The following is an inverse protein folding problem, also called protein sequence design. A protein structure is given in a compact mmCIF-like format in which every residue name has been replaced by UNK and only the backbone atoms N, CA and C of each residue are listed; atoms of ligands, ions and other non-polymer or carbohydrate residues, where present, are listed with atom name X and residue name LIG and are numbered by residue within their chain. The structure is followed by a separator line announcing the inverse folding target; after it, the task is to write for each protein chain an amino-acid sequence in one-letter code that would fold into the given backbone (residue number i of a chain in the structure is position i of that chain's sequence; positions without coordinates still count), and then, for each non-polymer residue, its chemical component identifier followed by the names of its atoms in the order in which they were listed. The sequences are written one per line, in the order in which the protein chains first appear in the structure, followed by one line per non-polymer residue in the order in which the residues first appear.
data_IF_047749686446
#
_entry.id   IF_047749686446
#
_cell.length_a   1.000
_cell.length_b   1.000
_cell.length_c   1.000
_cell.angle_alpha   90.00
_cell.angle_beta   90.00
_cell.angle_gamma   90.00
#
_symmetry.space_group_name_H-M   'P 1'
#
loop_
_entity.id
_entity.type
_entity.pdbx_description
1 polymer ?
#
# COMPACT_ATOMS: atom_id res chain seq x y z
N UNK A 1 -21.54 7.66 8.75
CA UNK A 1 -20.81 6.45 7.96
C UNK A 1 -21.72 5.54 7.35
N UNK A 2 -22.57 6.10 6.41
CA UNK A 2 -23.42 5.41 5.75
C UNK A 2 -24.00 5.86 4.56
N UNK A 3 -22.94 6.89 3.86
CA UNK A 3 -23.37 7.52 2.83
C UNK A 3 -22.18 7.35 1.77
N UNK A 4 -21.13 6.58 2.17
CA UNK A 4 -20.06 6.94 1.14
C UNK A 4 -19.44 5.55 0.28
N UNK A 5 -20.68 4.50 0.26
CA UNK A 5 -20.33 3.45 -0.14
C UNK A 5 -21.33 3.34 -1.75
N UNK A 6 -21.82 4.16 -1.93
CA UNK A 6 -22.87 3.93 -3.15
C UNK A 6 -22.05 5.04 -4.54
N UNK A 7 -21.22 5.47 -4.02
CA UNK A 7 -20.47 5.69 -5.17
C UNK A 7 -19.20 4.87 -5.78
N UNK A 8 -19.02 3.66 -5.55
CA UNK A 8 -18.53 2.44 -6.01
C UNK A 8 -19.20 1.86 -7.41
N UNK A 9 -17.99 2.15 -8.76
CA UNK A 9 -18.85 1.57 -9.34
C UNK A 9 -19.53 0.27 -9.94
N UNK A 10 -20.40 -0.15 -10.81
CA UNK A 10 -21.44 -1.51 -10.39
C UNK A 10 -20.60 -2.31 -10.55
N UNK A 11 -19.38 -2.58 -11.06
CA UNK A 11 -18.26 -3.29 -11.65
C UNK A 11 -17.68 -3.63 -9.95
N UNK A 12 -17.08 -2.87 -8.65
CA UNK A 12 -16.97 -2.77 -7.87
C UNK A 12 -18.16 -3.29 -6.70
N UNK A 13 -19.09 -3.13 -6.99
CA UNK A 13 -20.23 -3.51 -6.40
C UNK A 13 -20.76 -5.54 -6.26
N UNK A 14 -19.58 -6.24 -7.27
CA UNK A 14 -19.62 -7.00 -7.42
C UNK A 14 -18.63 -8.17 -7.11
N UNK A 15 -17.63 -7.28 -6.66
CA UNK A 15 -16.06 -7.97 -5.75
C UNK A 15 -16.56 -8.22 -4.12
N UNK A 16 -17.01 -9.15 -4.26
CA UNK A 16 -17.26 -10.11 -2.44
C UNK A 16 -16.21 -8.90 -1.79
N UNK A 17 -16.47 -8.15 -0.61
CA UNK A 17 -16.05 -7.83 0.38
C UNK A 17 -15.31 -8.77 1.19
N UNK A 18 -13.94 -9.55 0.90
CA UNK A 18 -13.57 -10.32 1.49
C UNK A 18 -12.56 -9.97 2.71
N UNK A 19 -13.12 -10.76 3.70
CA UNK A 19 -12.13 -10.62 5.26
C UNK A 19 -10.84 -11.33 4.98
N UNK A 20 -9.89 -10.37 5.66
CA UNK A 20 -8.50 -10.66 5.73
C UNK A 20 -7.89 -11.65 5.85
N UNK A 21 -7.14 -11.75 3.64
CA UNK A 21 -6.53 -13.09 3.51
C UNK A 21 -5.05 -13.32 4.66
N UNK A 22 -5.14 -13.99 5.65
CA UNK A 22 -4.14 -14.40 5.91
C UNK A 22 -2.59 -15.07 5.19
N UNK A 23 -2.14 -14.46 4.52
CA UNK A 23 -0.96 -15.05 3.24
C UNK A 23 -0.01 -14.70 4.17
N UNK A 24 0.57 -15.63 4.64
CA UNK A 24 2.33 -15.45 5.81
C UNK A 24 3.10 -14.81 4.60
N UNK A 25 3.59 -13.39 4.84
CA UNK A 25 4.18 -12.80 4.48
C UNK A 25 5.80 -13.26 3.58
N UNK A 26 6.01 -14.70 4.11
CA UNK A 26 6.94 -15.23 4.08
C UNK A 26 7.31 -16.14 2.95
N UNK A 27 5.86 -15.86 2.34
CA UNK A 27 5.48 -16.99 0.73
C UNK A 27 4.84 -16.44 -0.34
N UNK A 28 6.00 -15.84 -0.97
CA UNK A 28 5.12 -15.28 -2.31
C UNK A 28 4.85 -15.79 -3.61
N UNK A 29 4.62 -16.99 -3.50
CA UNK A 29 3.97 -18.04 -4.66
C UNK A 29 2.60 -18.64 -4.35
N UNK A 30 1.68 -17.94 -3.77
CA UNK A 30 0.67 -18.74 -2.98
C UNK A 30 -0.84 -18.36 -4.21
N UNK A 31 -1.90 -19.58 -4.39
CA UNK A 31 -2.70 -18.93 -4.87
C UNK A 31 -3.77 -19.63 -4.11
N UNK A 32 -4.93 -18.28 -4.06
CA UNK A 32 -5.92 -18.48 -3.07
C UNK A 32 -7.32 -18.75 -3.82
N UNK A 33 -7.72 -19.73 -3.67
CA UNK A 33 -8.81 -20.30 -4.37
C UNK A 33 -10.44 -19.57 -3.69
N UNK A 34 -11.84 -19.16 -3.78
CA UNK A 34 -12.54 -18.42 -3.24
C UNK A 34 -13.44 -19.09 -3.80
N UNK A 35 -14.54 -19.82 -3.49
CA UNK A 35 -15.86 -20.55 -3.99
C UNK A 35 -16.68 -20.88 -2.83
N UNK A 36 -17.62 -20.55 -3.96
CA UNK A 36 -19.20 -20.40 -2.73
C UNK A 36 -20.28 -22.26 -3.27
N UNK A 37 -20.69 -21.87 -2.02
CA UNK A 37 -21.14 -23.77 -2.28
C UNK A 37 -22.72 -23.33 -1.14
N UNK A 38 -23.78 -24.05 -1.82
CA UNK A 38 -24.98 -24.13 -1.23
C UNK A 38 -24.47 -25.30 0.08
N UNK A 39 -25.32 -25.06 1.25
CA UNK A 39 -25.22 -25.57 2.16
C UNK A 39 -25.90 -27.04 1.92
N UNK A 40 -25.50 -27.82 2.16
CA UNK A 40 -25.72 -29.64 2.21
C UNK A 40 -24.63 -30.29 3.02
N UNK A 41 -24.95 -31.37 3.39
CA UNK A 41 -23.92 -32.12 4.28
C UNK A 41 -23.06 -32.69 3.09
N UNK A 42 -21.99 -32.65 3.29
CA UNK A 42 -20.56 -33.66 2.44
C UNK A 42 -20.27 -32.64 1.27
N UNK A 43 -20.64 -31.18 1.08
CA UNK A 43 -20.57 -30.04 0.20
C UNK A 43 -19.02 -29.96 0.05
N UNK A 44 -18.16 -29.25 1.27
CA UNK A 44 -17.10 -29.21 1.38
C UNK A 44 -16.25 -30.22 1.06
N UNK A 45 -16.70 -31.49 1.57
CA UNK A 45 -15.69 -32.67 1.78
C UNK A 45 -15.51 -33.27 0.10
N UNK A 46 -16.87 -33.20 -1.02
CA UNK A 46 -16.40 -33.41 -2.52
C UNK A 46 -15.69 -32.34 -2.94
N UNK A 47 -15.78 -31.27 -2.79
CA UNK A 47 -14.88 -30.18 -3.24
C UNK A 47 -13.25 -30.69 -2.49
N UNK A 48 -13.02 -30.65 -1.41
CA UNK A 48 -12.08 -30.82 -0.90
C UNK A 48 -11.12 -32.04 -1.38
N UNK A 49 -11.94 -33.40 -2.15
CA UNK A 49 -11.26 -34.44 -3.15
C UNK A 49 -10.45 -34.13 -4.31
N UNK A 50 -11.26 -32.83 -5.08
CA UNK A 50 -10.46 -32.59 -5.95
C UNK A 50 -8.94 -31.93 -5.92
N UNK A 51 -8.88 -31.48 -4.96
CA UNK A 51 -7.77 -31.15 -4.50
C UNK A 51 -7.07 -32.25 -4.19
N UNK A 52 -7.24 -33.10 -3.57
CA UNK A 52 -6.64 -34.54 -3.07
C UNK A 52 -6.38 -35.36 -4.37
N UNK A 53 -7.39 -35.63 -5.08
CA UNK A 53 -7.26 -36.68 -6.31
C UNK A 53 -5.93 -36.13 -7.35
N UNK A 54 -5.64 -34.45 -7.19
CA UNK A 54 -4.67 -33.71 -8.30
C UNK A 54 -3.39 -33.54 -7.55
N UNK A 55 -3.16 -34.08 -6.06
CA UNK A 55 -2.06 -34.11 -5.44
C UNK A 55 -1.47 -33.09 -4.85
N UNK A 56 -2.57 -31.70 -5.26
CA UNK A 56 -2.56 -30.11 -4.43
C UNK A 56 -2.57 -30.56 -3.10
N UNK A 57 -1.65 -29.95 -1.93
CA UNK A 57 -1.65 -29.70 -0.92
C UNK A 57 -1.75 -28.50 -0.79
N UNK A 58 -2.79 -27.96 0.80
CA UNK A 58 -3.78 -27.09 0.97
C UNK A 58 -2.89 -26.70 2.28
N UNK A 59 -2.59 -25.11 2.44
CA UNK A 59 -2.14 -24.75 3.52
C UNK A 59 -2.69 -23.86 4.33
N UNK A 60 -4.25 -23.35 4.03
CA UNK A 60 -4.38 -22.64 4.69
C UNK A 60 -6.37 -23.45 4.26
N UNK A 61 -7.51 -23.52 4.62
CA UNK A 61 -8.76 -23.48 4.72
C UNK A 61 -9.75 -22.94 5.90
N UNK A 62 -10.25 -21.78 5.74
CA UNK A 62 -11.04 -20.93 6.01
C UNK A 62 -13.04 -20.90 5.44
N UNK A 63 -13.50 -21.14 5.98
CA UNK A 63 -15.38 -20.80 5.62
C UNK A 63 -16.29 -20.18 6.65
N UNK A 64 -16.50 -19.56 5.74
CA UNK A 64 -17.90 -18.36 6.17
C UNK A 64 -19.15 -18.31 5.35
N UNK A 65 -20.35 -17.77 5.72
CA UNK A 65 -21.51 -17.59 5.69
C UNK A 65 -21.44 -16.24 4.48
N UNK A 66 -22.19 -16.68 3.61
CA UNK A 66 -22.16 -15.85 1.90
C UNK A 66 -22.53 -14.54 1.95
N UNK A 67 -22.54 -13.55 2.25
CA UNK A 67 -22.99 -11.85 2.03
C UNK A 67 -23.74 -12.32 1.05
N UNK A 68 -23.48 -12.27 -0.18
CA UNK A 68 -24.13 -12.49 -1.70
C UNK A 68 -25.28 -13.41 -1.65
N UNK A 69 -24.96 -14.93 -1.28
CA UNK A 69 -25.76 -15.91 -1.35
C UNK A 69 -26.53 -16.64 -0.53
N UNK A 70 -27.78 -16.08 -0.15
CA UNK A 70 -28.30 -16.42 0.82
C UNK A 70 -28.71 -18.27 1.33
N UNK A 71 -27.94 -18.51 1.96
CA UNK A 71 -28.24 -20.20 2.17
C UNK A 71 -26.60 -21.26 1.72
N UNK A 72 -25.44 -20.12 1.52
CA UNK A 72 -24.34 -20.82 0.66
C UNK A 72 -23.53 -20.29 2.03
N UNK A 73 -21.98 -20.81 1.73
CA UNK A 73 -20.82 -20.71 2.58
C UNK A 73 -20.25 -20.51 1.28
N UNK A 74 -19.07 -19.51 1.64
CA UNK A 74 -17.75 -19.17 0.99
C UNK A 74 -16.19 -19.60 1.62
N UNK A 75 -15.88 -20.62 0.79
CA UNK A 75 -14.64 -21.32 1.28
C UNK A 75 -13.38 -20.69 0.83
N UNK A 76 -12.50 -20.51 1.46
CA UNK A 76 -11.13 -19.46 0.90
C UNK A 76 -10.39 -21.13 1.17
N UNK A 77 -9.59 -21.44 0.23
CA UNK A 77 -8.80 -22.25 0.32
C UNK A 77 -7.23 -22.05 -0.15
N UNK A 78 -6.13 -21.85 0.57
CA UNK A 78 -4.82 -21.59 -0.03
C UNK A 78 -4.01 -22.82 -0.02
N UNK A 79 -3.49 -22.57 -2.37
CA UNK A 79 -2.72 -23.87 -2.15
C UNK A 79 -1.35 -23.86 -1.90
N UNK A 80 -0.62 -25.00 -1.83
CA UNK A 80 1.08 -24.48 -1.71
C UNK A 80 1.64 -24.92 -3.07
N UNK A 81 2.55 -23.99 -2.95
CA UNK A 81 3.86 -23.30 -4.25
C UNK A 81 4.12 -24.38 -4.94
N UNK A 82 4.02 -25.48 -4.92
CA UNK A 82 4.57 -26.74 -5.32
C UNK A 82 3.63 -27.30 -6.36
N UNK A 83 2.37 -26.65 -5.96
CA UNK A 83 1.09 -27.01 -7.45
C UNK A 83 1.61 -26.86 -8.41
N UNK A 84 1.50 -27.87 -9.40
CA UNK A 84 1.59 -27.79 -10.80
C UNK A 84 0.97 -26.86 -11.58
N UNK A 85 0.58 -25.86 -12.52
CA UNK A 85 0.10 -25.04 -13.16
C UNK A 85 -1.46 -26.17 -13.67
N UNK A 86 -1.37 -26.83 -14.52
CA UNK A 86 -1.97 -27.87 -15.26
C UNK A 86 -2.80 -28.57 -14.07
N UNK A 87 -2.40 -28.71 -13.23
CA UNK A 87 -3.82 -29.32 -11.72
C UNK A 87 -4.49 -28.11 -10.90
N UNK A 88 -4.02 -27.09 -10.99
CA UNK A 88 -4.91 -25.87 -10.46
C UNK A 88 -5.98 -25.69 -11.39
N UNK A 89 -5.47 -25.34 -12.55
CA UNK A 89 -6.31 -24.81 -14.21
C UNK A 89 -7.48 -26.38 -13.72
N UNK A 90 -6.84 -27.02 -14.12
CA UNK A 90 -8.26 -28.38 -13.78
C UNK A 90 -9.17 -28.30 -12.78
N UNK A 91 -8.46 -27.87 -11.02
CA UNK A 91 -9.41 -27.48 -10.14
C UNK A 91 -10.23 -26.50 -10.18
N UNK A 92 -9.98 -25.06 -10.75
CA UNK A 92 -10.62 -24.08 -11.04
C UNK A 92 -11.20 -24.49 -12.19
N UNK A 93 -11.70 -25.22 -13.03
CA UNK A 93 -12.48 -26.09 -14.20
C UNK A 93 -13.42 -26.72 -13.40
N UNK A 94 -13.33 -27.49 -12.79
CA UNK A 94 -14.19 -28.14 -12.07
C UNK A 94 -15.23 -27.42 -11.12
N UNK A 95 -14.14 -27.01 -10.28
CA UNK A 95 -14.95 -25.54 -9.02
C UNK A 95 -16.44 -24.71 -9.81
N UNK A 96 -15.90 -24.29 -11.11
CA UNK A 96 -16.71 -23.49 -11.65
C UNK A 96 -17.82 -24.23 -12.32
N UNK A 97 -18.05 -25.40 -12.68
CA UNK A 97 -19.31 -26.50 -13.09
C UNK A 97 -19.62 -26.46 -11.45
N UNK A 98 -19.29 -26.53 -10.56
CA UNK A 98 -19.67 -27.32 -9.26
C UNK A 98 -20.45 -26.59 -8.32
N UNK A 99 -19.30 -25.27 -8.24
CA UNK A 99 -19.80 -23.82 -7.04
C UNK A 99 -20.50 -23.10 -7.99
N UNK A 100 -21.51 -22.28 -6.81
CA UNK A 100 -21.99 -20.83 -7.19
C UNK A 100 -21.22 -19.70 -7.88
N UNK A 101 -20.43 -19.88 -7.05
CA UNK A 101 -19.15 -18.73 -7.74
C UNK A 101 -17.98 -19.14 -7.09
N UNK A 102 -16.97 -18.52 -7.91
CA UNK A 102 -15.54 -18.86 -7.65
C UNK A 102 -14.99 -17.57 -8.02
N UNK A 103 -13.57 -17.36 -7.53
CA UNK A 103 -13.14 -16.22 -7.36
C UNK A 103 -10.89 -16.78 -7.51
N UNK A 104 -10.29 -16.41 -8.43
CA UNK A 104 -8.96 -16.82 -8.15
C UNK A 104 -8.15 -16.08 -7.53
N UNK A 105 -7.32 -15.77 -6.60
CA UNK A 105 -6.34 -14.64 -6.51
C UNK A 105 -5.07 -15.30 -6.50
N UNK A 106 -4.29 -14.61 -7.56
CA UNK A 106 -2.89 -14.88 -7.22
C UNK A 106 -1.93 -14.30 -7.10
N UNK A 107 -1.23 -14.22 -5.24
CA UNK A 107 -0.08 -13.47 -5.15
C UNK A 107 1.06 -13.02 -6.04
N UNK A 108 1.09 -13.73 -7.40
CA UNK A 108 2.30 -13.69 -7.57
C UNK A 108 1.65 -12.75 -8.90
N UNK A 109 2.42 -11.74 -9.34
CA UNK A 109 2.34 -11.25 -10.78
C UNK A 109 3.11 -11.33 -12.04
N UNK A 110 4.58 -11.98 -11.63
CA UNK A 110 5.18 -12.50 -12.51
C UNK A 110 5.22 -14.51 -13.39
N UNK A 111 3.91 -14.63 -12.79
CA UNK A 111 3.73 -16.39 -12.83
C UNK A 111 2.23 -16.25 -12.83
N UNK A 112 1.26 -15.56 -13.98
CA UNK A 112 0.01 -15.92 -13.77
C UNK A 112 -0.07 -17.68 -13.84
N UNK A 113 -0.93 -18.66 -12.81
CA UNK A 113 -1.33 -19.66 -12.84
C UNK A 113 -2.35 -19.83 -13.96
N UNK A 114 -3.38 -18.58 -13.49
CA UNK A 114 -4.30 -18.90 -14.48
C UNK A 114 -4.61 -17.26 -15.10
N UNK A 115 -5.26 -17.35 -16.56
CA UNK A 115 -5.45 -15.92 -17.18
C UNK A 115 -6.42 -15.13 -16.53
N UNK A 116 -7.52 -15.82 -16.38
CA UNK A 116 -8.67 -15.45 -15.73
C UNK A 116 -8.29 -14.72 -13.72
N UNK A 117 -6.96 -15.26 -13.30
CA UNK A 117 -6.81 -14.93 -11.87
C UNK A 117 -6.64 -13.22 -12.30
N UNK A 118 -7.81 -13.23 -10.69
CA UNK A 118 -7.58 -11.62 -9.91
C UNK A 118 -6.11 -11.29 -9.50
N UNK A 119 -5.36 -10.51 -9.85
CA UNK A 119 -4.04 -10.02 -8.71
C UNK A 119 -4.65 -10.35 -7.38
N UNK A 120 -3.79 -10.55 -6.28
CA UNK A 120 -4.54 -10.44 -4.85
C UNK A 120 -4.57 -8.61 -4.45
N UNK A 121 -4.90 -8.69 -4.07
CA UNK A 121 -5.87 -7.28 -2.96
C UNK A 121 -5.78 -7.06 -1.83
N UNK A 122 -5.20 -6.46 -0.48
CA UNK A 122 -5.42 -6.19 0.91
C UNK A 122 -7.19 -5.70 0.79
N UNK A 123 -8.12 -6.90 1.56
CA UNK A 123 -9.30 -6.21 1.98
C UNK A 123 -10.13 -5.87 3.09
N UNK A 124 -8.97 -6.06 4.10
CA UNK A 124 -8.77 -4.96 5.13
C UNK A 124 -7.73 -3.90 5.44
N UNK A 125 -7.73 -2.99 5.93
CA UNK A 125 -6.61 -2.15 6.14
C UNK A 125 -5.21 -2.70 6.60
N UNK A 126 -5.39 -3.88 7.85
CA UNK A 126 -4.64 -4.18 8.58
C UNK A 126 -3.77 -5.42 7.43
N UNK A 127 -4.39 -6.21 6.09
CA UNK A 127 -3.67 -6.30 5.40
C UNK A 127 -2.78 -5.91 4.69
N UNK A 128 -2.36 -4.74 4.99
CA UNK A 128 -1.28 -3.72 4.52
C UNK A 128 0.23 -4.12 5.32
N UNK A 129 -0.28 -5.08 6.53
CA UNK A 129 0.81 -5.64 6.67
C UNK A 129 1.67 -6.75 6.48
N UNK A 130 1.30 -7.53 5.33
CA UNK A 130 1.69 -8.25 4.55
C UNK A 130 2.29 -8.08 3.17
N UNK A 131 2.77 -6.90 2.88
CA UNK A 131 3.21 -6.19 2.03
C UNK A 131 4.08 -4.85 1.93
N UNK A 132 4.10 -4.22 3.08
CA UNK A 132 4.52 -3.54 3.53
C UNK A 132 5.77 -3.45 3.66
N UNK A 133 6.62 -4.35 4.15
CA UNK A 133 8.12 -5.00 4.04
C UNK A 133 8.31 -5.35 2.26
N UNK A 134 7.50 -5.38 1.22
CA UNK A 134 8.29 -6.04 0.10
C UNK A 134 8.85 -4.35 -0.64
N UNK A 135 10.05 -4.30 0.15
CA UNK A 135 10.88 -3.24 -0.73
C UNK A 135 11.59 -3.54 -1.82
N UNK A 136 11.19 -2.58 -2.94
CA UNK A 136 11.95 -2.81 -4.30
C UNK A 136 13.46 -1.92 -4.22
N UNK A 137 13.49 -0.82 -4.19
CA UNK A 137 14.38 -0.10 -3.89
C UNK A 137 14.62 0.84 -2.71
N UNK A 138 15.73 1.51 -2.63
CA UNK A 138 15.64 2.64 -1.86
C UNK A 138 15.86 2.06 0.04
N UNK A 139 15.74 1.01 -0.05
CA UNK A 139 15.88 0.39 1.02
C UNK A 139 16.93 0.52 2.26
N UNK A 140 17.73 0.37 3.01
CA UNK A 140 18.35 -0.28 3.48
C UNK A 140 19.97 -0.30 2.91
N UNK A 141 20.15 -1.02 1.72
CA UNK A 141 20.86 -0.71 0.84
C UNK A 141 20.59 0.44 -0.37
N UNK A 142 22.29 0.80 -0.82
CA UNK A 142 22.21 2.19 -1.27
C UNK A 142 22.92 1.84 -2.58
N UNK A 143 22.36 2.46 -3.88
CA UNK A 143 23.47 2.62 -5.55
C UNK A 143 24.58 2.71 -5.01
N UNK A 144 25.46 2.58 -5.48
CA UNK A 144 27.04 2.87 -5.48
C UNK A 144 27.32 4.08 -6.17
N UNK A 145 26.71 5.15 -6.47
CA UNK A 145 26.22 6.49 -7.09
C UNK A 145 25.73 7.36 -6.09
N UNK A 146 24.95 6.93 -5.40
CA UNK A 146 24.08 7.72 -3.81
C UNK A 146 25.02 8.51 -3.27
N UNK A 147 25.02 9.51 -2.83
CA UNK A 147 25.88 10.36 -2.20
C UNK A 147 26.48 9.60 -1.04
N UNK A 148 25.72 8.57 -0.07
CA UNK A 148 25.49 8.51 1.38
C UNK A 148 26.69 6.90 1.02
N UNK A 149 26.83 6.23 -0.04
CA UNK A 149 27.35 5.06 -0.31
C UNK A 149 28.36 4.60 0.40
N UNK A 150 28.89 5.61 0.45
CA UNK A 150 30.69 5.28 1.49
C UNK A 150 30.45 5.64 3.16
N UNK A 151 29.67 5.98 3.15
CA UNK A 151 29.11 6.67 4.39
C UNK A 151 28.48 5.78 5.43
N UNK A 152 29.48 5.16 6.54
CA UNK A 152 28.76 4.26 6.99
C UNK A 152 27.96 4.51 8.12
N UNK A 153 27.97 5.85 8.59
CA UNK A 153 27.18 6.29 10.05
C UNK A 153 25.66 6.23 9.06
N UNK A 154 25.99 6.70 7.69
CA UNK A 154 24.85 6.95 6.93
C UNK A 154 23.92 5.77 6.83
N UNK A 155 24.97 4.87 6.64
CA UNK A 155 24.13 3.72 6.17
C UNK A 155 23.58 2.50 7.18
N UNK A 156 23.95 3.02 8.09
CA UNK A 156 23.48 2.56 9.93
C UNK A 156 22.63 2.95 10.30
N UNK A 157 22.43 4.47 9.84
CA UNK A 157 20.94 5.42 10.07
C UNK A 157 20.11 4.58 9.40
N UNK A 158 20.19 4.18 8.04
CA UNK A 158 19.44 4.20 7.27
C UNK A 158 18.44 2.87 7.62
N UNK A 159 19.51 1.71 7.95
CA UNK A 159 19.22 0.36 8.44
C UNK A 159 18.13 0.43 9.21
N UNK A 160 18.72 1.28 10.58
CA UNK A 160 17.83 1.79 11.61
C UNK A 160 16.07 2.11 11.22
N UNK A 161 16.27 3.17 10.45
CA UNK A 161 14.69 3.57 9.62
C UNK A 161 13.93 2.03 9.06
N UNK A 162 14.80 1.66 8.41
CA UNK A 162 14.34 0.11 8.00
C UNK A 162 13.78 -0.53 8.80
N UNK A 163 14.12 -0.87 9.68
CA UNK A 163 14.13 -1.84 10.89
C UNK A 163 12.80 -1.07 11.55
N UNK A 164 12.36 0.25 11.69
CA UNK A 164 11.06 0.78 12.18
C UNK A 164 10.28 0.52 11.57
N UNK A 165 10.45 0.15 10.14
CA UNK A 165 9.44 0.28 9.27
C UNK A 165 9.10 -1.29 8.93
N UNK A 166 9.88 -2.05 9.22
CA UNK A 166 9.64 -3.70 9.02
C UNK A 166 9.11 -3.99 9.82
N UNK A 167 9.36 -3.66 11.59
CA UNK A 167 8.55 -4.18 12.41
C UNK A 167 7.21 -3.35 12.63
N UNK A 168 6.78 -2.32 12.89
CA UNK A 168 5.62 -1.87 12.56
C UNK A 168 4.56 -2.28 11.58
N UNK A 169 3.06 -2.80 12.62
CA UNK A 169 1.56 -3.17 12.36
C UNK A 169 1.08 -2.22 12.73
N UNK A 170 -0.32 -2.44 11.93
CA UNK A 170 -1.62 -1.36 11.63
C UNK A 170 -2.04 -1.63 12.82
N UNK A 171 -2.22 -0.45 13.40
CA UNK A 171 -2.86 -0.48 14.78
C UNK A 171 -2.20 0.12 16.08
N UNK A 172 -0.51 0.13 15.61
CA UNK A 172 0.32 0.68 16.51
C UNK A 172 0.88 1.98 16.07
N UNK A 173 1.16 2.96 17.45
CA UNK A 173 1.74 3.98 17.15
C UNK A 173 3.20 4.02 16.20
N UNK A 174 3.51 4.75 15.40
CA UNK A 174 4.55 5.14 14.32
C UNK A 174 5.47 5.42 15.66
N UNK A 175 6.96 4.81 15.83
CA UNK A 175 7.83 5.06 16.46
C UNK A 175 8.32 6.49 16.28
N UNK A 176 8.44 7.07 17.36
CA UNK A 176 9.43 8.37 17.36
C UNK A 176 10.69 8.22 17.12
N UNK A 177 11.30 8.95 15.83
CA UNK A 177 12.87 9.43 15.74
C UNK A 177 13.38 10.55 16.10
N UNK A 178 14.03 9.89 17.05
CA UNK A 178 15.31 11.19 17.81
C UNK A 178 15.91 11.43 16.63
N UNK A 179 16.49 12.32 15.44
CA UNK A 179 16.87 13.04 14.16
C UNK A 179 17.69 13.71 15.14
N UNK A 180 18.91 14.07 14.39
CA UNK A 180 19.99 14.22 15.32
C UNK A 180 20.30 15.49 14.24
N UNK A 181 21.17 16.66 14.57
CA UNK A 181 21.04 18.04 14.66
C UNK A 181 21.37 18.52 13.30
N UNK A 182 22.65 17.27 13.02
CA UNK A 182 23.11 17.16 11.05
C UNK A 182 21.84 16.72 10.11
N UNK A 183 21.15 16.26 10.60
CA UNK A 183 19.51 15.65 10.08
C UNK A 183 18.40 16.49 9.83
N UNK A 184 18.29 17.62 11.18
CA UNK A 184 17.73 18.89 11.26
C UNK A 184 18.22 19.98 10.50
N UNK A 185 19.30 19.80 10.28
CA UNK A 185 20.08 21.09 9.69
C UNK A 185 19.93 20.84 7.82
N UNK A 186 19.79 19.48 7.55
CA UNK A 186 19.56 19.47 6.34
C UNK A 186 17.75 19.50 5.78
N UNK A 187 17.31 19.38 6.78
CA UNK A 187 15.52 19.70 7.00
C UNK A 187 15.56 21.06 6.63
N UNK A 188 16.11 21.91 7.89
CA UNK A 188 16.38 23.54 8.06
C UNK A 188 16.65 24.08 6.56
N UNK A 189 17.66 23.03 5.67
CA UNK A 189 17.73 24.04 4.27
C UNK A 189 16.83 23.93 3.12
N UNK A 190 16.20 22.50 3.41
CA UNK A 190 14.77 22.21 2.18
C UNK A 190 14.04 23.07 2.64
N UNK A 191 13.33 23.30 3.88
CA UNK A 191 11.95 23.91 4.46
C UNK A 191 12.28 25.35 4.34
N UNK A 192 13.49 25.95 4.32
CA UNK A 192 13.33 27.36 4.67
C UNK A 192 13.09 27.52 2.94
N UNK A 193 14.01 27.12 2.41
CA UNK A 193 13.96 27.15 0.44
C UNK A 193 12.49 26.88 0.16
N UNK A 194 11.57 25.95 0.12
CA UNK A 194 10.35 25.67 -0.21
C UNK A 194 9.34 26.57 0.55
N UNK A 195 9.80 26.79 1.76
CA UNK A 195 8.70 27.74 2.17
C UNK A 195 8.47 29.05 1.42
N UNK A 196 9.48 29.68 0.83
CA UNK A 196 9.80 31.03 0.79
C UNK A 196 8.98 30.89 -0.69
N UNK A 197 9.15 29.98 -1.56
CA UNK A 197 8.47 29.53 -2.89
C UNK A 197 6.70 29.04 -2.93
N UNK A 198 6.68 28.27 -1.91
CA UNK A 198 5.58 28.17 -1.59
C UNK A 198 3.51 28.92 -1.93
N UNK A 199 4.32 30.19 -1.23
CA UNK A 199 2.77 31.32 -1.75
C UNK A 199 2.45 31.58 -3.13
N UNK A 200 3.32 31.80 -4.25
CA UNK A 200 3.56 31.61 -5.65
C UNK A 200 3.31 30.90 -6.05
N UNK A 201 4.06 29.82 -5.75
CA UNK A 201 4.34 28.67 -6.82
C UNK A 201 3.41 27.02 -6.49
N UNK A 202 2.92 27.27 -5.06
CA UNK A 202 2.15 26.35 -5.20
C UNK A 202 0.57 26.30 -4.98
N UNK A 203 -0.45 25.73 -5.01
CA UNK A 203 -1.98 25.55 -5.30
C UNK A 203 -2.28 26.04 -3.72
N UNK A 204 -3.68 26.78 -4.22
CA UNK A 204 -4.42 27.51 -2.76
C UNK A 204 -4.68 26.32 -2.10
N UNK A 205 -4.93 24.94 -2.31
CA UNK A 205 -5.38 24.44 -1.26
C UNK A 205 -4.20 23.82 -0.21
N UNK A 206 -3.10 23.66 -0.45
CA UNK A 206 -1.27 23.35 -0.26
C UNK A 206 -1.28 24.44 0.38
N UNK A 207 -1.26 25.98 0.22
CA UNK A 207 -1.05 27.34 0.91
C UNK A 207 -2.34 27.55 1.87
N UNK A 208 -3.44 27.01 1.50
CA UNK A 208 -4.47 26.63 3.00
C UNK A 208 -4.10 25.51 3.91
N UNK A 209 -3.70 24.84 3.88
CA UNK A 209 -3.38 23.76 4.85
C UNK A 209 -1.70 23.79 5.60
N UNK A 210 -0.98 24.11 4.70
CA UNK A 210 0.23 24.35 5.29
C UNK A 210 0.93 25.41 6.64
N UNK A 211 -0.12 26.12 6.82
CA UNK A 211 -0.10 26.73 8.28
C UNK A 211 -0.82 26.18 9.12
N UNK A 212 -1.82 25.18 8.84
CA UNK A 212 -2.69 24.65 10.12
C UNK A 212 -0.95 23.24 10.57
N UNK A 213 -0.46 23.05 9.09
CA UNK A 213 0.64 22.12 9.70
C UNK A 213 1.38 22.74 11.03
N UNK A 214 2.02 23.98 10.47
CA UNK A 214 3.30 24.72 11.37
C UNK A 214 2.21 24.81 12.93
N UNK A 215 0.90 25.19 12.89
CA UNK A 215 0.33 25.40 14.25
C UNK A 215 -0.08 23.81 14.88
N UNK A 216 -0.30 22.61 14.37
CA UNK A 216 -0.72 21.52 15.00
C UNK A 216 0.44 20.53 15.01
N UNK A 217 1.67 20.62 13.81
CA UNK A 217 2.09 19.06 13.68
C UNK A 217 3.90 19.28 13.41
N UNK A 218 3.85 20.41 14.53
CA UNK A 218 5.05 21.46 14.80
C UNK A 218 6.18 21.24 13.38
N UNK A 219 5.68 21.89 12.18
CA UNK A 219 6.30 21.89 11.20
C UNK A 219 7.06 23.30 11.01
N UNK A 220 8.23 22.95 11.12
CA UNK A 220 9.23 24.73 11.30
C UNK A 220 10.08 24.16 10.93
N UNK A 221 11.52 24.73 10.91
CA UNK A 221 12.82 24.80 10.35
C UNK A 221 13.84 24.35 11.46
N UNK A 222 13.41 23.88 12.43
CA UNK A 222 14.24 23.51 13.67
C UNK A 222 13.68 22.37 14.29
N UNK A 223 12.89 21.67 13.35
CA UNK A 223 12.44 20.24 13.84
C UNK A 223 11.70 19.72 13.05
N UNK A 224 12.00 18.42 12.39
CA UNK A 224 11.70 17.32 11.93
C UNK A 224 10.14 17.00 12.10
N UNK A 225 8.93 17.05 11.78
CA UNK A 225 7.40 16.81 12.04
C UNK A 225 7.47 15.14 12.43
N UNK A 226 6.82 14.59 13.38
CA UNK A 226 6.59 13.17 13.43
C UNK A 226 5.83 12.32 13.04
N UNK A 227 6.04 11.08 12.02
CA UNK A 227 5.04 10.67 11.33
C UNK A 227 3.69 10.45 12.45
N UNK A 228 3.60 10.06 13.37
CA UNK A 228 2.55 9.62 14.38
C UNK A 228 1.42 11.30 14.61
N UNK A 229 2.05 12.16 14.85
CA UNK A 229 1.55 13.38 14.77
C UNK A 229 1.01 14.03 13.51
N UNK A 230 1.51 13.73 12.28
CA UNK A 230 1.13 14.15 11.16
C UNK A 230 -0.03 13.36 11.15
N UNK A 231 -0.05 12.00 10.97
CA UNK A 231 -0.75 10.83 10.72
C UNK A 231 -2.27 10.91 11.80
N UNK A 232 -1.71 11.27 13.10
CA UNK A 232 -3.51 12.06 13.81
C UNK A 232 -3.92 12.85 12.94
N UNK A 233 -3.22 13.81 12.73
CA UNK A 233 -3.45 15.24 12.05
C UNK A 233 -4.89 14.92 10.65
N UNK A 234 -4.24 14.26 10.11
CA UNK A 234 -4.50 13.78 8.61
C UNK A 234 -5.69 13.25 8.61
N UNK A 235 -5.84 11.77 10.04
CA UNK A 235 -7.19 11.63 10.17
C UNK A 235 -7.90 12.31 10.32
N UNK A 236 -7.76 13.14 11.53
CA UNK A 236 -8.99 13.98 11.88
C UNK A 236 -9.32 15.27 10.76
N UNK A 237 -8.60 15.62 9.49
CA UNK A 237 -8.91 15.75 8.66
C UNK A 237 -9.68 14.90 7.77
N UNK A 238 -9.38 13.88 7.29
CA UNK A 238 -9.75 13.43 5.87
C UNK A 238 -9.56 11.70 6.07
N UNK A 239 -9.83 11.33 7.43
CA UNK A 239 -9.26 10.12 7.51
C UNK A 239 -8.03 9.26 6.79
N UNK A 240 -7.58 9.96 6.35
CA UNK A 240 -5.40 9.97 5.67
C UNK A 240 -4.71 9.75 6.92
N UNK A 241 -3.76 8.07 6.83
CA UNK A 241 -3.05 7.94 7.76
C UNK A 241 -1.84 7.77 7.10
N UNK A 242 -1.01 7.76 7.87
CA UNK A 242 0.69 7.46 7.70
C UNK A 242 1.59 6.18 7.93
N UNK A 243 1.80 5.42 7.28
CA UNK A 243 2.62 4.23 7.48
C UNK A 243 4.00 4.59 7.60
N UNK A 244 5.00 3.83 8.47
CA UNK A 244 6.28 4.36 8.03
C UNK A 244 6.67 3.07 7.25
N UNK A 245 7.55 3.42 5.71
CA UNK A 245 7.86 2.28 5.00
C UNK A 245 9.42 2.62 4.71
N UNK A 246 10.43 1.66 4.54
CA UNK A 246 11.53 1.49 4.31
C UNK A 246 12.34 1.76 3.05
N UNK A 247 11.49 1.77 2.16
CA UNK A 247 11.78 2.44 0.72
C UNK A 247 11.05 2.28 -0.09
N UNK A 248 10.87 1.80 -1.51
CA UNK A 248 10.00 2.54 -2.32
C UNK A 248 9.20 0.59 -2.68
N UNK A 249 7.65 0.62 -2.49
CA UNK A 249 6.71 -0.22 -2.84
C UNK A 249 6.78 -0.42 -4.45
N UNK A 250 6.00 -1.47 -4.60
CA UNK A 250 5.77 -1.89 -6.10
C UNK A 250 4.55 -0.54 -6.48
N UNK A 251 4.51 -0.33 -7.40
CA UNK A 251 3.37 0.61 -7.91
C UNK A 251 1.84 -0.02 -7.46
N UNK A 252 1.77 -1.53 -7.14
CA UNK A 252 0.45 -2.06 -6.69
C UNK A 252 0.38 -1.97 -5.21
N UNK A 253 1.46 -2.48 -4.93
CA UNK A 253 1.19 -2.18 -3.28
C UNK A 253 1.01 -0.86 -2.47
N UNK A 254 1.82 -0.12 -2.89
CA UNK A 254 1.81 1.97 -2.59
C UNK A 254 0.01 2.21 -3.06
N UNK A 255 -0.58 1.75 -4.59
CA UNK A 255 -1.18 2.58 -4.22
C UNK A 255 -2.67 1.92 -3.78
N UNK A 256 -2.64 0.51 -3.66
CA UNK A 256 -3.68 -0.57 -2.94
C UNK A 256 -3.63 0.02 -1.23
N UNK A 257 -2.61 0.89 -0.74
CA UNK A 257 -2.75 1.29 0.55
C UNK A 257 -3.75 2.91 0.03
N UNK A 258 -3.56 3.65 -0.65
CA UNK A 258 -4.57 4.23 -1.58
C UNK A 258 -5.85 4.21 -1.05
N UNK A 259 -6.38 3.21 -1.32
CA UNK A 259 -7.79 2.74 -1.27
C UNK A 259 -8.29 2.57 0.50
N UNK A 260 -7.39 2.14 1.27
CA UNK A 260 -7.80 2.53 2.33
C UNK A 260 -7.18 3.78 3.34
N UNK A 261 -7.27 4.80 2.55
CA UNK A 261 -6.60 6.17 2.96
C UNK A 261 -4.97 5.96 3.63
N UNK A 262 -4.44 5.13 3.62
CA UNK A 262 -2.81 4.91 3.96
C UNK A 262 -1.85 5.47 3.07
N UNK A 263 -0.77 6.07 3.39
CA UNK A 263 -0.05 6.75 2.82
C UNK A 263 1.13 6.27 2.95
N UNK A 264 2.09 5.39 2.50
CA UNK A 264 3.45 4.79 2.80
C UNK A 264 4.21 5.95 3.03
N UNK A 265 5.02 6.23 3.92
CA UNK A 265 6.22 7.72 3.90
C UNK A 265 7.08 7.03 4.43
N UNK A 266 8.19 7.25 3.89
CA UNK A 266 9.54 7.32 4.48
C UNK A 266 9.95 8.26 6.18
N UNK A 267 10.61 8.06 6.75
CA UNK A 267 11.28 7.98 7.89
C UNK A 267 12.58 9.20 7.79
N UNK A 268 13.47 8.13 6.44
CA UNK A 268 15.15 8.85 6.53
C UNK A 268 14.92 10.12 5.79
N UNK A 269 16.01 11.07 6.15
CA UNK A 269 16.06 12.03 5.42
C UNK A 269 16.88 12.16 4.76
N UNK A 270 17.56 12.35 3.27
CA UNK A 270 17.79 12.61 2.38
C UNK A 270 19.76 13.43 3.20
N UNK A 271 20.74 12.55 2.26
CA UNK A 271 21.96 12.88 2.71
C UNK A 271 22.56 14.51 2.84
N UNK A 272 23.47 14.46 4.12
CA UNK A 272 23.59 16.49 4.26
C UNK A 272 24.44 16.73 3.06
N UNK A 273 25.51 16.23 2.31
CA UNK A 273 26.26 16.78 1.21
C UNK A 273 25.55 17.48 -0.04
N UNK A 274 24.07 16.73 -0.19
CA UNK A 274 23.36 17.19 -1.18
C UNK A 274 21.97 17.23 -0.69
N UNK A 275 21.54 19.01 0.12
CA UNK A 275 20.38 18.95 0.80
C UNK A 275 19.61 19.42 -0.22
N UNK A 276 19.87 19.73 -1.89
CA UNK A 276 18.95 20.65 -2.56
C UNK A 276 18.50 19.55 -3.74
N UNK A 277 18.83 18.02 -3.66
CA UNK A 277 18.37 17.02 -4.47
C UNK A 277 18.89 15.69 -4.05
N UNK A 278 17.91 15.04 -4.12
CA UNK A 278 17.65 13.89 -4.10
C UNK A 278 16.92 13.13 -5.23
N UNK A 279 17.03 11.93 -5.48
CA UNK A 279 16.34 10.64 -6.35
C UNK A 279 15.35 10.00 -5.45
N UNK A 280 15.82 9.80 -4.20
CA UNK A 280 14.90 9.21 -3.50
C UNK A 280 13.65 9.82 -2.59
N UNK A 281 12.57 9.28 -2.98
CA UNK A 281 11.18 9.90 -1.75
C UNK A 281 11.84 10.18 -0.35
N UNK A 282 12.58 11.14 0.43
CA UNK A 282 12.72 10.94 1.73
C UNK A 282 11.96 11.70 2.71
N UNK A 283 11.82 11.74 4.06
CA UNK A 283 10.79 12.48 4.61
C UNK A 283 10.54 13.68 4.25
N UNK A 284 11.88 14.45 3.69
CA UNK A 284 11.42 16.16 3.44
C UNK A 284 10.56 16.36 2.20
N UNK A 285 10.47 15.21 1.16
CA UNK A 285 9.42 14.77 0.58
C UNK A 285 7.96 14.61 0.31
N UNK A 286 8.27 13.38 1.49
CA UNK A 286 6.80 12.77 2.16
C UNK A 286 6.20 14.25 2.91
N UNK A 287 6.83 14.68 3.80
CA UNK A 287 6.02 15.63 4.55
C UNK A 287 5.97 17.44 4.19
N UNK A 288 6.71 17.95 3.18
CA UNK A 288 7.08 19.28 2.60
C UNK A 288 6.04 19.00 1.17
N UNK A 289 5.82 18.02 0.57
CA UNK A 289 5.22 17.57 -0.53
C UNK A 289 3.73 17.23 -0.57
N UNK A 290 3.39 15.79 0.19
CA UNK A 290 2.48 14.96 -0.38
C UNK A 290 1.64 15.27 1.09
N UNK A 291 1.79 15.22 2.12
CA UNK A 291 0.75 15.58 3.28
C UNK A 291 0.37 16.89 3.33
N UNK A 292 0.43 17.87 2.87
CA UNK A 292 -0.49 19.22 2.61
C UNK A 292 -1.89 18.95 1.88
N UNK A 293 -1.86 17.83 0.44
CA UNK A 293 -2.82 17.59 0.12
C UNK A 293 -3.33 16.80 0.43
N UNK A 294 -3.15 15.66 1.42
CA UNK A 294 -3.67 14.83 2.36
C UNK A 294 -4.72 15.20 3.16
N UNK A 295 -4.65 16.36 2.99
CA UNK A 295 -5.67 17.40 4.48
C UNK A 295 -6.49 18.11 3.45
N UNK A 296 -6.68 17.87 2.44
CA UNK A 296 -7.93 18.54 1.52
C UNK A 296 -8.52 17.19 0.81
N UNK A 297 -9.85 17.55 1.32
CA UNK A 297 -10.64 16.77 0.86
C UNK A 297 -10.75 16.51 -0.45
N UNK A 298 -11.26 16.89 -1.49
CA UNK A 298 -11.57 16.40 -2.76
C UNK A 298 -9.82 15.56 -3.16
N UNK A 299 -8.95 16.85 -2.62
CA UNK A 299 -7.30 15.43 -3.47
C UNK A 299 -7.80 14.37 -2.24
N UNK A 300 -7.73 14.06 -1.36
CA UNK A 300 -8.27 13.11 -0.63
C UNK A 300 -8.96 11.82 -1.00
N UNK A 301 -10.03 12.24 -1.76
CA UNK A 301 -10.98 11.81 -2.42
C UNK A 301 -10.53 11.36 -3.61
N UNK A 302 -9.94 12.30 -4.15
CA UNK A 302 -9.09 11.62 -5.67
C UNK A 302 -8.27 10.64 -5.46
N UNK A 303 -7.39 10.95 -4.86
CA UNK A 303 -5.89 9.49 -4.01
C UNK A 303 -6.51 7.96 -3.59
N UNK A 304 -7.96 8.46 -3.54
CA UNK A 304 -8.17 7.07 -2.67
C UNK A 304 -9.26 6.59 -3.62
N UNK A 305 -9.65 7.26 -4.38
CA UNK A 305 -10.40 6.77 -6.13
C UNK A 305 -9.24 6.02 -6.94
N UNK A 306 -8.18 6.62 -7.19
CA UNK A 306 -7.43 6.31 -7.78
C UNK A 306 -6.83 4.49 -6.71
N UNK A 307 -6.33 4.44 -5.63
CA UNK A 307 -6.47 3.25 -4.65
C UNK A 307 -6.88 2.02 -5.17
N UNK A 308 -8.64 2.75 -5.17
CA UNK A 308 -9.47 1.61 -5.29
C UNK A 308 -9.16 1.02 -6.50
N UNK A 309 -9.21 2.04 -7.62
CA UNK A 309 -9.29 1.50 -8.83
C UNK A 309 -8.13 0.43 -9.19
N UNK A 310 -6.65 0.38 -8.64
CA UNK A 310 -5.99 -0.13 -8.79
C UNK A 310 -6.27 -1.26 -7.58
N UNK A 311 -7.21 -2.02 -6.92
CA UNK A 311 -7.45 -3.15 -6.58
C UNK A 311 -7.93 -4.21 -7.00
N UNK A 312 -7.16 -5.12 -7.75
CA UNK A 312 -7.27 -6.42 -8.50
C UNK A 312 -7.26 -5.79 -10.04
N UNK A 313 -6.61 -4.77 -9.94
CA UNK A 313 -6.21 -4.16 -11.61
C UNK A 313 -4.83 -5.00 -12.33
N UNK A 314 -5.51 -5.48 -13.49
CA UNK A 314 -4.18 -5.76 -14.43
C UNK A 314 -3.10 -5.16 -14.30
N UNK A 315 -1.51 -5.40 -14.17
CA UNK A 315 0.10 -4.45 -14.38
C UNK A 315 -0.46 -3.43 -15.61
N UNK A 316 -0.68 -3.74 -16.60
CA UNK A 316 -0.91 -2.72 -17.52
C UNK A 316 -2.22 -1.46 -16.65
N UNK A 317 -2.76 -2.02 -15.80
CA UNK A 317 -3.82 -0.82 -15.56
C UNK A 317 -2.53 -0.52 -14.74
N UNK A 318 -2.21 -1.16 -13.69
CA UNK A 318 -1.14 -0.45 -12.60
C UNK A 318 -0.35 0.85 -13.26
N UNK A 319 0.22 0.51 -14.10
CA UNK A 319 1.29 1.43 -14.82
C UNK A 319 0.48 2.72 -15.31
N UNK A 320 -0.65 2.67 -15.81
CA UNK A 320 -1.09 3.47 -16.37
C UNK A 320 -1.60 4.67 -14.91
N UNK A 321 -2.41 3.87 -13.86
CA UNK A 321 -3.03 4.50 -12.69
C UNK A 321 -1.49 5.42 -12.29
N UNK A 322 -0.37 4.51 -11.80
CA UNK A 322 0.99 5.48 -11.44
C UNK A 322 1.07 6.14 -12.28
N UNK A 323 1.27 6.32 -13.32
CA UNK A 323 1.68 7.64 -14.30
C UNK A 323 0.73 9.04 -13.68
N UNK A 324 -0.81 8.46 -13.80
CA UNK A 324 -1.81 9.45 -13.09
C UNK A 324 -1.80 10.08 -12.01
N UNK A 325 -1.08 9.15 -10.88
CA UNK A 325 -0.80 9.55 -9.31
C UNK A 325 0.55 10.43 -9.54
N UNK A 326 1.28 10.09 -10.12
CA UNK A 326 2.78 10.88 -10.41
C UNK A 326 2.63 11.79 -10.89
N UNK A 327 1.92 11.94 -11.92
CA UNK A 327 1.46 12.75 -12.89
C UNK A 327 1.03 13.99 -11.80
N UNK A 328 0.29 14.06 -10.89
CA UNK A 328 -0.25 14.57 -9.70
C UNK A 328 0.22 15.15 -9.01
N UNK A 329 1.46 14.19 -8.32
CA UNK A 329 1.93 14.49 -7.68
C UNK A 329 3.64 15.69 -8.15
N UNK A 330 3.77 15.33 -9.55
CA UNK A 330 4.41 16.08 -10.26
C UNK A 330 3.89 17.66 -10.39
N UNK A 331 2.64 17.99 -10.54
CA UNK A 331 2.09 18.70 -11.52
C UNK A 331 1.57 20.02 -10.07
N UNK A 332 1.36 19.21 -9.22
CA UNK A 332 1.47 20.36 -7.73
C UNK A 332 2.80 20.94 -7.18
N UNK A 333 3.74 20.27 -7.17
CA UNK A 333 5.10 20.25 -6.54
C UNK A 333 6.26 20.95 -7.34
N UNK A 334 6.56 20.58 -8.59
CA UNK A 334 7.58 20.59 -8.78
C UNK A 334 8.03 21.28 -10.64
N UNK A 335 6.72 21.35 -11.25
CA UNK A 335 6.48 22.59 -12.55
C UNK A 335 6.39 23.58 -12.52
N UNK A 336 7.43 24.19 -12.26
CA UNK A 336 8.15 25.19 -12.64
C UNK A 336 9.60 25.27 -12.78
N UNK A 337 10.26 24.56 -14.08
CA UNK A 337 11.34 25.22 -14.33
C UNK A 337 10.77 26.36 -14.81
N UNK A 338 11.90 27.24 -14.63
CA UNK A 338 12.30 28.58 -15.64
C UNK A 338 12.93 28.15 -16.91
#
# INVERSE_FOLDING_TARGET
MAGLIESVPEYFKRTPTYPSMTADSNHPNQTVIIFSLKEKPGALAEMLKLFQERDVSLTHIESRPSKVHKGCYEFLVECDQIAKKDSIEEIITLLKENAESIVVHDFNSASKQNEESVPWFPSKISDIDKFANRVLSYGAELDADHPGFKDEVYRSRRKQFADIAFNYKHGEKIPVVDYTDEEINTWRVVYNELTRLYPTHACAEFNYIFPLLQQNCGYGPDRIPQLQEVSDFLKNCTGFTLRPVAGLLSSRDFLAGLAFRVFHSTQYIRHSSVPNYTPEPDVCHELLGHVPLFADVEFAQFSQEIGLASLGASDDVIEKLATVSKLFRFFRLFVLRT
#
